data_IF_395425511769
#
_entry.id   IF_395425511769
#
_cell.length_a   1.000
_cell.length_b   1.000
_cell.length_c   1.000
_cell.angle_alpha   90.00
_cell.angle_beta   90.00
_cell.angle_gamma   90.00
#
_symmetry.space_group_name_H-M   'P 1'
#
loop_
_entity.id
_entity.type
_entity.pdbx_description
1 polymer ?
#
# COMPACT_ATOMS: atom_id res chain seq x y z
N UNK A 1 35.96 14.96 7.31
CA UNK A 1 35.24 15.66 5.91
C UNK A 1 35.51 14.95 4.55
N UNK A 2 35.35 13.30 4.39
CA UNK A 2 35.38 12.37 3.61
C UNK A 2 34.20 12.04 3.41
N UNK A 3 33.27 11.99 3.91
CA UNK A 3 32.04 11.18 4.05
C UNK A 3 31.59 11.42 3.46
N UNK A 4 30.86 12.92 2.94
CA UNK A 4 29.72 13.73 2.72
C UNK A 4 29.58 13.40 0.76
N UNK A 5 31.20 13.57 0.67
CA UNK A 5 31.13 13.87 -1.22
C UNK A 5 31.15 12.13 -1.56
N UNK A 6 31.44 11.37 -0.71
CA UNK A 6 31.64 9.92 -1.57
C UNK A 6 30.26 9.35 -0.92
N UNK A 7 29.58 9.67 -0.26
CA UNK A 7 27.87 9.27 0.21
C UNK A 7 27.14 9.84 -0.80
N UNK A 8 27.47 11.35 -1.55
CA UNK A 8 26.30 11.52 -2.06
C UNK A 8 27.17 10.82 -3.65
N UNK A 9 27.91 10.53 -4.59
CA UNK A 9 28.03 9.69 -5.03
C UNK A 9 27.65 8.57 -5.65
N UNK A 10 27.72 8.16 -4.71
CA UNK A 10 27.81 6.49 -4.51
C UNK A 10 26.09 6.17 -3.75
N UNK A 11 25.48 7.56 -2.96
CA UNK A 11 23.94 7.83 -3.61
C UNK A 11 23.61 7.72 -4.80
N UNK A 12 24.07 8.60 -5.63
CA UNK A 12 23.72 9.17 -6.96
C UNK A 12 23.82 7.90 -7.71
N UNK A 13 24.48 7.05 -7.67
CA UNK A 13 24.75 5.85 -8.18
C UNK A 13 23.46 4.89 -8.02
N UNK A 14 23.44 4.39 -6.69
CA UNK A 14 22.31 3.74 -6.66
C UNK A 14 20.77 4.33 -7.41
N UNK A 15 20.74 5.55 -7.09
CA UNK A 15 19.62 6.72 -7.23
C UNK A 15 19.77 6.19 -8.83
N UNK A 16 20.51 6.66 -9.57
CA UNK A 16 20.59 5.93 -11.33
C UNK A 16 20.30 4.99 -11.70
N UNK A 17 20.69 3.54 -10.83
CA UNK A 17 19.98 2.72 -11.37
C UNK A 17 18.25 2.64 -11.24
N UNK A 18 18.27 3.06 -9.50
CA UNK A 18 16.32 3.18 -9.45
C UNK A 18 15.75 3.87 -10.60
N UNK A 19 16.30 4.86 -11.33
CA UNK A 19 15.83 5.71 -12.04
C UNK A 19 15.56 5.05 -13.25
N UNK A 20 16.75 4.21 -13.69
CA UNK A 20 16.54 3.18 -14.85
C UNK A 20 15.80 2.23 -15.05
N UNK A 21 15.53 2.02 -13.94
CA UNK A 21 14.59 0.62 -13.61
C UNK A 21 13.27 1.19 -13.72
N UNK A 22 13.01 2.50 -13.16
CA UNK A 22 11.23 3.46 -13.33
C UNK A 22 11.16 3.47 -14.45
N UNK A 23 11.96 4.08 -15.39
CA UNK A 23 12.31 4.38 -16.72
C UNK A 23 11.82 3.04 -17.87
N UNK A 24 12.80 1.52 -16.91
CA UNK A 24 11.89 0.45 -17.85
C UNK A 24 10.75 0.35 -17.52
N UNK A 25 10.05 0.45 -16.25
CA UNK A 25 8.90 -0.36 -15.83
C UNK A 25 8.34 0.60 -16.65
N UNK A 26 8.18 2.32 -16.65
CA UNK A 26 7.49 3.16 -18.05
C UNK A 26 6.99 2.48 -19.11
N UNK A 27 8.22 2.18 -19.78
CA UNK A 27 8.61 1.54 -20.79
C UNK A 27 7.70 0.98 -21.37
N UNK A 28 8.23 -0.31 -20.57
CA UNK A 28 7.37 -1.82 -20.63
C UNK A 28 5.67 -1.61 -20.28
N UNK A 29 4.92 -0.70 -19.53
CA UNK A 29 3.76 -0.04 -19.45
C UNK A 29 3.05 0.19 -20.28
N UNK A 30 4.05 0.98 -21.20
CA UNK A 30 3.54 1.40 -22.74
C UNK A 30 3.45 0.47 -23.72
N UNK A 31 4.40 -0.55 -23.83
CA UNK A 31 4.34 -1.51 -24.59
C UNK A 31 3.39 -2.62 -24.40
N UNK A 32 3.76 -3.31 -23.55
CA UNK A 32 3.13 -4.33 -23.11
C UNK A 32 2.42 -3.76 -21.35
N UNK A 33 1.00 -3.83 -21.18
CA UNK A 33 0.79 -3.65 -19.75
C UNK A 33 0.46 -4.59 -19.51
N UNK A 34 0.11 -6.10 -20.08
CA UNK A 34 0.15 -7.16 -19.40
C UNK A 34 1.51 -7.53 -18.30
N UNK A 35 2.77 -6.77 -18.72
CA UNK A 35 3.50 -7.17 -18.31
C UNK A 35 4.21 -6.37 -17.37
N UNK A 36 3.67 -5.18 -16.80
CA UNK A 36 3.63 -4.03 -15.61
C UNK A 36 2.54 -4.19 -14.55
N UNK A 37 2.90 -4.68 -13.68
CA UNK A 37 2.10 -4.71 -12.42
C UNK A 37 2.66 -3.72 -11.20
N UNK A 38 0.97 -3.38 -10.41
CA UNK A 38 1.22 -2.21 -9.70
C UNK A 38 0.23 -2.18 -8.60
N UNK A 39 0.56 -1.80 -7.31
CA UNK A 39 -0.25 -2.14 -6.18
C UNK A 39 0.30 -3.74 -5.63
N UNK A 40 -0.51 -3.83 -4.10
CA UNK A 40 -0.04 -4.79 -3.27
C UNK A 40 -0.33 -6.28 -3.63
N UNK A 41 -1.64 -6.11 -3.99
CA UNK A 41 -2.76 -6.95 -4.46
C UNK A 41 -1.49 -7.68 -5.34
N UNK A 42 -1.66 -7.24 -6.97
CA UNK A 42 -0.68 -7.64 -8.02
C UNK A 42 0.15 -8.35 -7.95
N UNK A 43 0.97 -7.55 -6.89
CA UNK A 43 2.52 -7.61 -7.04
C UNK A 43 3.06 -9.05 -5.99
N UNK A 44 2.04 -9.52 -5.19
CA UNK A 44 2.04 -10.83 -4.17
C UNK A 44 1.80 -11.70 -5.18
N UNK A 45 0.77 -11.40 -5.57
CA UNK A 45 0.06 -12.70 -6.50
C UNK A 45 1.38 -13.16 -7.59
N UNK A 46 1.92 -12.50 -8.52
CA UNK A 46 3.02 -12.21 -9.12
C UNK A 46 4.25 -12.98 -8.37
N UNK A 47 4.64 -12.52 -7.02
CA UNK A 47 5.87 -13.37 -6.58
C UNK A 47 5.34 -14.38 -6.27
N UNK A 48 4.12 -15.03 -5.47
CA UNK A 48 4.13 -16.21 -5.54
C UNK A 48 4.14 -17.28 -7.31
N UNK A 49 3.52 -16.71 -7.99
CA UNK A 49 3.32 -17.28 -9.75
C UNK A 49 5.26 -17.47 -9.90
N UNK A 50 6.40 -16.55 -9.50
CA UNK A 50 7.66 -16.88 -9.39
C UNK A 50 7.63 -15.67 -11.26
N UNK A 51 6.65 -14.95 -11.42
CA UNK A 51 6.81 -14.12 -12.33
C UNK A 51 7.42 -13.02 -12.40
N UNK A 52 7.67 -12.57 -11.62
CA UNK A 52 8.59 -10.48 -11.05
C UNK A 52 10.20 -11.07 -11.78
N UNK A 53 10.35 -9.61 -12.48
CA UNK A 53 11.76 -9.87 -12.98
C UNK A 53 11.88 -9.02 -12.33
N UNK A 54 11.62 -7.14 -12.10
CA UNK A 54 12.18 -6.55 -10.68
C UNK A 54 11.47 -5.68 -10.33
N UNK A 55 11.16 -5.91 -9.17
CA UNK A 55 10.34 -5.82 -7.85
C UNK A 55 10.93 -3.51 -7.82
N UNK A 56 10.25 -3.05 -7.73
CA UNK A 56 9.76 -1.43 -7.34
C UNK A 56 9.30 -1.47 -5.73
N UNK A 57 9.91 -1.26 -4.88
CA UNK A 57 9.66 -0.60 -4.19
C UNK A 57 9.53 0.61 -2.89
N UNK A 58 9.25 1.76 -2.74
CA UNK A 58 9.33 2.58 -1.61
C UNK A 58 9.76 2.40 -0.25
N UNK A 59 10.60 3.08 0.48
CA UNK A 59 11.14 2.77 1.51
C UNK A 59 9.80 3.50 2.78
N UNK A 60 8.91 4.31 2.44
CA UNK A 60 8.00 4.57 2.96
C UNK A 60 6.96 3.22 3.12
N UNK A 61 6.85 2.23 2.59
CA UNK A 61 5.89 1.46 2.93
C UNK A 61 6.50 0.53 4.38
N UNK A 62 8.08 0.53 4.10
CA UNK A 62 8.34 -0.11 5.33
C UNK A 62 8.15 0.74 6.70
N UNK A 63 7.68 1.81 6.49
CA UNK A 63 7.81 2.72 8.02
C UNK A 63 6.18 2.73 8.03
N UNK A 64 5.29 1.88 7.28
CA UNK A 64 4.06 2.18 7.95
C UNK A 64 3.93 1.68 9.76
N UNK A 65 3.01 2.16 10.19
CA UNK A 65 2.65 1.99 11.50
C UNK A 65 2.40 0.29 12.23
N UNK A 66 1.58 -0.27 10.91
CA UNK A 66 0.95 -1.05 11.03
C UNK A 66 2.42 -2.75 10.79
N UNK A 67 2.41 -3.32 11.90
CA UNK A 67 3.76 -4.33 12.00
C UNK A 67 2.92 -5.63 11.09
N UNK A 68 1.89 -5.48 11.11
CA UNK A 68 1.58 -7.13 9.81
C UNK A 68 1.88 -6.52 8.85
N UNK A 69 1.56 -5.37 8.50
CA UNK A 69 1.67 -4.84 6.71
C UNK A 69 3.25 -4.74 6.48
N UNK A 70 4.57 -4.78 7.22
CA UNK A 70 6.04 -4.51 7.40
C UNK A 70 6.45 -6.27 6.94
N UNK A 71 5.90 -6.66 8.29
CA UNK A 71 6.16 -8.26 8.18
C UNK A 71 5.86 -8.85 6.41
N UNK A 72 4.62 -8.76 6.11
CA UNK A 72 4.21 -9.16 4.79
C UNK A 72 5.43 -8.43 3.40
N UNK A 73 5.79 -7.42 3.89
CA UNK A 73 6.95 -6.94 2.69
C UNK A 73 7.60 -7.03 2.92
N UNK A 74 8.67 -7.39 3.66
CA UNK A 74 9.60 -7.75 4.00
C UNK A 74 9.80 -9.36 3.61
N UNK A 75 8.91 -10.28 3.79
CA UNK A 75 8.76 -11.11 3.43
C UNK A 75 8.60 -11.60 2.06
N UNK A 76 8.08 -10.83 1.56
CA UNK A 76 7.81 -10.25 -0.15
C UNK A 76 8.69 -9.99 -0.93
N UNK A 77 9.69 -9.40 0.26
CA UNK A 77 10.86 -9.01 -0.39
C UNK A 77 12.36 -10.03 -0.44
N UNK A 78 12.30 -10.69 0.77
CA UNK A 78 12.87 -11.51 0.79
C UNK A 78 12.88 -12.81 0.19
N UNK A 79 11.74 -13.16 -0.40
CA UNK A 79 11.34 -14.27 -1.48
C UNK A 79 11.42 -13.98 -3.02
N UNK A 80 11.40 -12.36 -3.38
CA UNK A 80 12.06 -11.84 -5.15
C UNK A 80 12.99 -11.57 -4.92
N UNK A 81 14.01 -11.26 -3.98
CA UNK A 81 15.57 -11.44 -4.00
C UNK A 81 16.11 -12.46 -3.86
N UNK A 82 15.19 -13.82 -3.57
CA UNK A 82 15.91 -15.20 -3.78
C UNK A 82 15.98 -15.44 -5.65
N UNK A 83 14.63 -14.87 -6.30
CA UNK A 83 14.48 -15.31 -7.23
C UNK A 83 14.72 -14.23 -8.61
N UNK A 84 14.73 -12.99 -8.25
CA UNK A 84 15.06 -11.67 -8.82
C UNK A 84 15.28 -10.47 -8.49
N UNK A 85 15.36 -9.59 -9.05
CA UNK A 85 16.30 -8.11 -8.47
C UNK A 85 14.91 -7.20 -7.60
N UNK A 86 15.49 -6.78 -6.57
CA UNK A 86 14.74 -5.92 -5.88
C UNK A 86 15.52 -4.56 -5.73
N UNK A 87 14.81 -3.25 -6.71
CA UNK A 87 15.01 -1.72 -5.99
C UNK A 87 14.46 -1.15 -4.79
N UNK A 88 15.02 -0.70 -4.19
CA UNK A 88 14.34 0.31 -2.83
C UNK A 88 14.82 1.62 -3.31
N UNK A 89 13.64 2.10 -3.98
CA UNK A 89 13.66 3.89 -3.42
C UNK A 89 13.30 4.39 -2.39
N UNK A 90 14.16 5.53 -2.22
CA UNK A 90 13.70 6.49 -0.99
C UNK A 90 12.59 7.48 -1.44
N UNK A 91 11.84 8.11 -0.68
CA UNK A 91 11.35 8.83 -0.68
C UNK A 91 11.20 10.09 -0.62
N UNK A 92 12.34 10.15 -0.17
CA UNK A 92 13.77 11.76 -0.40
C UNK A 92 14.19 12.17 -2.33
N UNK A 93 13.75 11.10 -2.70
CA UNK A 93 14.34 11.26 -4.41
C UNK A 93 12.65 11.52 -5.53
N UNK A 94 13.09 11.90 -5.82
CA UNK A 94 12.29 12.09 -7.11
C UNK A 94 11.73 10.80 -7.86
N UNK A 95 12.24 9.72 -7.81
CA UNK A 95 11.99 8.61 -8.38
C UNK A 95 10.98 8.07 -7.21
N UNK A 96 11.47 8.31 -5.87
CA UNK A 96 10.81 7.32 -5.01
C UNK A 96 8.94 8.25 -5.25
N UNK A 97 8.90 9.97 -5.32
CA UNK A 97 7.87 10.09 -5.41
C UNK A 97 7.08 9.85 -6.72
N UNK A 98 7.84 9.71 -7.34
CA UNK A 98 6.85 9.17 -8.71
C UNK A 98 6.73 7.39 -8.29
N UNK A 99 7.16 6.76 -7.94
CA UNK A 99 6.15 5.45 -7.82
C UNK A 99 5.46 5.16 -6.69
N UNK A 100 5.60 6.07 -5.29
CA UNK A 100 5.21 6.71 -4.54
C UNK A 100 3.41 7.08 -4.97
N UNK A 101 3.05 7.51 -6.39
CA UNK A 101 2.29 7.95 -7.14
C UNK A 101 1.37 6.71 -7.35
N UNK A 102 2.03 5.58 -7.68
CA UNK A 102 1.78 4.16 -8.41
C UNK A 102 1.64 2.98 -7.06
N UNK A 103 0.75 3.81 -5.98
CA UNK A 103 0.95 3.31 -4.62
C UNK A 103 1.91 2.58 -4.07
N UNK A 104 3.12 3.15 -4.19
CA UNK A 104 4.62 3.03 -3.48
C UNK A 104 5.24 1.58 -3.76
N UNK A 105 4.64 0.30 -4.75
CA UNK A 105 4.95 -0.72 -5.01
C UNK A 105 5.04 -1.24 -6.20
N UNK A 106 5.79 -1.35 -7.26
CA UNK A 106 5.30 -2.23 -8.62
C UNK A 106 6.61 -3.13 -9.04
N UNK A 107 5.79 -3.70 -9.78
CA UNK A 107 6.72 -4.67 -10.58
C UNK A 107 6.43 -5.10 -11.72
N UNK A 108 7.81 -5.38 -12.66
CA UNK A 108 7.79 -5.60 -14.01
C UNK A 108 7.95 -7.15 -14.04
N UNK A 109 7.04 -7.75 -14.68
CA UNK A 109 7.28 -9.32 -15.13
C UNK A 109 7.99 -9.84 -16.18
N UNK A 110 8.17 -10.96 -16.37
CA UNK A 110 8.77 -12.01 -17.23
C UNK A 110 7.83 -13.03 -18.02
N UNK A 111 7.16 -12.76 -18.09
CA UNK A 111 5.81 -13.19 -18.77
C UNK A 111 4.96 -12.60 -18.57
N UNK A 112 4.01 -12.31 -19.67
CA UNK A 112 2.38 -11.15 -19.68
C UNK A 112 1.59 -12.18 -18.72
N UNK A 113 0.77 -11.59 -17.78
CA UNK A 113 -0.31 -12.27 -17.01
C UNK A 113 -1.17 -11.66 -16.42
N UNK A 114 -2.43 -12.06 -17.58
CA UNK A 114 -3.40 -11.42 -17.59
C UNK A 114 -4.61 -11.73 -16.09
N UNK A 115 -4.47 -12.43 -15.35
CA UNK A 115 -4.90 -12.59 -14.90
C UNK A 115 -4.66 -11.77 -13.26
N UNK A 116 -4.11 -10.48 -13.47
CA UNK A 116 -3.14 -9.55 -11.70
C UNK A 116 -4.22 -8.61 -12.07
N UNK A 117 -5.27 -8.48 -12.85
CA UNK A 117 -6.33 -7.07 -13.05
C UNK A 117 -7.26 -7.20 -12.01
N UNK A 118 -7.74 -8.46 -11.87
CA UNK A 118 -9.38 -8.84 -11.03
C UNK A 118 -9.29 -8.15 -9.95
N UNK A 119 -8.42 -7.40 -8.86
CA UNK A 119 -8.23 -7.00 -7.68
C UNK A 119 -8.36 -5.95 -7.27
N UNK A 120 -8.76 -4.68 -8.96
CA UNK A 120 -9.30 -3.26 -8.55
C UNK A 120 -10.24 -3.05 -7.82
N UNK A 121 -11.22 -3.90 -7.36
CA UNK A 121 -12.58 -3.83 -6.79
C UNK A 121 -12.41 -3.28 -5.24
N UNK A 122 -12.90 -2.10 -4.81
CA UNK A 122 -13.47 -1.54 -3.59
C UNK A 122 -12.60 -1.30 -2.55
N UNK A 123 -11.94 -0.35 -2.26
CA UNK A 123 -11.54 0.44 -0.67
C UNK A 123 -12.63 1.24 -0.54
N UNK A 124 -13.70 1.61 -1.12
CA UNK A 124 -15.64 1.88 -0.75
C UNK A 124 -15.93 1.30 -0.53
N UNK A 125 -15.66 0.39 1.15
CA UNK A 125 -17.63 0.18 1.72
C UNK A 125 -16.98 -0.74 2.61
N UNK A 126 -16.64 0.45 3.96
CA UNK A 126 -16.96 -0.07 5.21
C UNK A 126 -16.92 1.03 6.23
N UNK A 127 -17.41 2.34 5.81
CA UNK A 127 -18.23 3.31 7.02
C UNK A 127 -19.65 4.17 6.35
N UNK A 128 -19.70 3.59 7.10
CA UNK A 128 -21.99 4.33 6.76
C UNK A 128 -22.94 3.32 5.78
N UNK A 129 -22.91 2.46 6.75
CA UNK A 129 -24.52 1.52 6.89
C UNK A 129 -24.81 0.22 7.40
N UNK A 130 -25.06 0.68 8.64
CA UNK A 130 -26.59 -0.01 9.20
C UNK A 130 -27.20 1.05 10.33
N UNK A 131 -28.43 1.62 9.69
CA UNK A 131 -29.40 1.10 9.55
C UNK A 131 -30.00 1.30 11.18
N UNK A 132 -31.40 1.73 11.64
CA UNK A 132 -31.82 1.79 12.29
C UNK A 132 -32.92 0.59 12.24
N UNK A 133 -32.99 0.05 13.46
CA UNK A 133 -34.14 -1.44 14.06
C UNK A 133 -34.39 -0.78 15.34
N UNK A 134 -35.89 0.05 15.19
CA UNK A 134 -37.08 -0.47 16.27
C UNK A 134 -37.29 0.26 17.63
N UNK A 135 -38.37 0.83 17.48
CA UNK A 135 -38.85 1.25 18.39
C UNK A 135 -39.47 -0.52 19.04
N UNK A 136 -39.03 -0.40 20.28
CA UNK A 136 -39.73 -1.47 21.26
C UNK A 136 -40.12 -1.04 22.48
N UNK A 137 -41.91 -0.84 22.39
CA UNK A 137 -43.28 -0.97 23.44
C UNK A 137 -42.62 -1.09 24.63
N UNK A 138 -43.28 -0.67 25.52
CA UNK A 138 -42.67 -0.61 27.12
C UNK A 138 -42.89 -2.01 27.89
N UNK A 139 -42.49 -1.95 29.27
CA UNK A 139 -42.81 -2.43 30.45
C UNK A 139 -42.68 -1.66 31.56
N UNK A 140 -42.88 -1.27 32.30
CA UNK A 140 -43.28 -0.86 34.26
C UNK A 140 -42.27 -0.30 34.86
N UNK A 141 -42.51 1.17 35.14
CA UNK A 141 -43.02 1.10 36.88
C UNK A 141 -41.64 1.31 38.12
N UNK A 142 -41.15 2.53 37.75
CA UNK A 142 -40.78 2.80 38.97
C UNK A 142 -41.38 4.55 39.72
N UNK A 143 -42.24 3.92 40.14
CA UNK A 143 -42.93 5.09 41.63
C UNK A 143 -41.89 6.14 42.16
N UNK A 144 -41.45 7.03 41.83
CA UNK A 144 -41.00 8.05 42.58
C UNK A 144 -41.84 9.16 42.80
N UNK A 145 -43.39 9.24 43.25
CA UNK A 145 -43.42 10.30 43.79
C UNK A 145 -42.63 11.29 44.41
N UNK A 146 -41.96 12.50 45.07
CA UNK A 146 -42.57 13.52 45.48
C UNK A 146 -41.83 14.53 45.49
N UNK A 147 -42.78 15.80 45.54
CA UNK A 147 -42.30 16.76 45.89
C UNK A 147 -41.66 17.88 45.13
N UNK A 148 -42.48 18.42 44.63
CA UNK A 148 -42.16 20.35 44.44
C UNK A 148 -43.26 20.71 43.34
N UNK A 149 -44.12 20.80 43.98
CA UNK A 149 -45.69 21.75 43.57
C UNK A 149 -45.28 23.26 43.93
N UNK A 150 -44.40 24.03 43.03
CA UNK A 150 -44.08 25.34 43.07
C UNK A 150 -45.68 25.96 44.02
N UNK A 151 -45.23 26.85 44.54
CA UNK A 151 -45.71 27.84 45.40
C UNK A 151 -47.30 28.97 44.37
N UNK A 152 -48.10 29.15 44.84
CA UNK A 152 -48.33 30.88 44.54
C UNK A 152 -50.29 30.85 43.82
N UNK A 153 -50.90 31.31 44.52
CA UNK A 153 -52.15 32.24 44.65
C UNK A 153 -53.77 30.86 44.59
#
# INVERSE_FOLDING_TARGET
MQDETVKSQVADTKAMSNVAALDRFYTMLKNDPERAVYGPGPVTKAAEMGAIDELLITDGLFRSSSVGVRKRYVALVEEVQATSNVFIFSTQHVSGEQLQNLAGIAATLKFPCPDLDDEYALTEQEALGSSDDEDRDGTAGSSELDDNFLAGI
#
